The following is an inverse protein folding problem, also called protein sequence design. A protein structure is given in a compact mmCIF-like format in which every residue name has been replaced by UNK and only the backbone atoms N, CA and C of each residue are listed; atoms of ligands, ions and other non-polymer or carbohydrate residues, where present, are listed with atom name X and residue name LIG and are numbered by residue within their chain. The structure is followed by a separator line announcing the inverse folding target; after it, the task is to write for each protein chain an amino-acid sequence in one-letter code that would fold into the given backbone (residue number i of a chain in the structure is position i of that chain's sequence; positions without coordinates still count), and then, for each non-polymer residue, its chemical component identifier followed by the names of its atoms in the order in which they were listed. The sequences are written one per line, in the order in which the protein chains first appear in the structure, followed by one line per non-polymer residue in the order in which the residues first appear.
data_IF_693600688420
#
_entry.id   IF_693600688420
#
_cell.length_a   1.000
_cell.length_b   1.000
_cell.length_c   1.000
_cell.angle_alpha   90.00
_cell.angle_beta   90.00
_cell.angle_gamma   90.00
#
_symmetry.space_group_name_H-M   'P 1'
#
loop_
_entity.id
_entity.type
_entity.pdbx_description
1 polymer ?
#
# COMPACT_ATOMS: atom_id res chain seq x y z
N UNK A 1 62.55 -25.64 16.54
CA UNK A 1 61.29 -24.59 16.74
C UNK A 1 60.94 -24.15 15.66
N UNK A 2 59.55 -24.41 15.54
CA UNK A 2 57.84 -24.48 14.55
C UNK A 2 57.44 -22.99 14.71
N UNK A 3 57.68 -21.78 14.58
CA UNK A 3 56.90 -20.52 14.36
C UNK A 3 55.41 -20.30 13.74
N UNK A 4 54.55 -20.04 14.50
CA UNK A 4 53.05 -20.26 14.32
C UNK A 4 52.98 -18.98 13.70
N UNK A 5 52.36 -18.93 12.65
CA UNK A 5 51.50 -18.11 12.06
C UNK A 5 50.80 -17.42 12.25
N UNK A 6 50.15 -15.66 12.84
CA UNK A 6 48.91 -15.22 13.42
C UNK A 6 47.97 -15.34 11.81
N UNK A 7 46.52 -16.12 12.28
CA UNK A 7 45.95 -16.21 11.31
C UNK A 7 45.32 -14.66 10.75
N UNK A 8 44.28 -14.32 10.08
CA UNK A 8 44.07 -13.43 9.58
C UNK A 8 42.89 -13.50 10.12
N UNK A 9 42.24 -12.72 10.77
CA UNK A 9 40.81 -11.94 10.73
C UNK A 9 40.36 -11.74 9.64
N UNK A 10 39.54 -12.83 8.87
CA UNK A 10 38.48 -11.54 8.06
C UNK A 10 37.33 -11.37 8.92
N UNK A 11 37.41 -10.48 9.42
CA UNK A 11 36.00 -9.61 9.76
C UNK A 11 35.49 -8.93 8.80
N UNK A 12 34.13 -9.26 8.71
CA UNK A 12 33.30 -8.59 7.36
C UNK A 12 32.37 -7.64 8.10
N UNK A 13 33.12 -6.58 7.65
CA UNK A 13 32.29 -5.31 8.12
C UNK A 13 30.92 -5.19 7.47
N UNK A 14 29.92 -5.16 8.01
CA UNK A 14 28.88 -4.62 7.84
C UNK A 14 28.79 -3.59 6.74
N UNK A 15 27.81 -3.67 6.08
CA UNK A 15 27.99 -2.08 5.09
C UNK A 15 27.54 -1.41 5.98
N UNK A 16 27.85 -0.39 6.19
CA UNK A 16 27.37 0.92 6.58
C UNK A 16 26.46 1.78 5.81
N UNK A 17 25.41 1.51 6.45
CA UNK A 17 24.16 2.38 6.20
C UNK A 17 24.76 3.75 5.94
N UNK A 18 24.49 3.95 4.82
CA UNK A 18 25.21 5.14 4.38
C UNK A 18 24.01 6.23 5.05
N UNK A 19 24.13 7.34 6.13
CA UNK A 19 23.42 8.25 6.47
C UNK A 19 23.03 9.57 5.46
N UNK A 20 22.27 9.18 4.93
CA UNK A 20 21.92 10.52 3.32
C UNK A 20 21.74 11.91 4.41
N UNK A 21 22.54 12.89 4.05
CA UNK A 21 22.23 14.40 4.91
C UNK A 21 20.68 14.61 4.92
N UNK A 22 19.85 15.06 5.93
CA UNK A 22 18.67 14.91 6.22
C UNK A 22 17.73 15.93 4.97
N UNK A 23 18.87 16.61 3.83
CA UNK A 23 18.46 17.95 3.12
C UNK A 23 19.42 17.74 1.52
N UNK A 24 19.71 16.45 1.39
CA UNK A 24 20.24 16.59 -0.08
C UNK A 24 19.29 15.67 -1.28
N UNK A 25 19.15 15.51 -2.12
CA UNK A 25 18.44 15.94 -3.31
C UNK A 25 19.34 14.41 -3.76
N UNK A 26 18.17 13.15 -3.94
CA UNK A 26 18.89 12.42 -4.54
C UNK A 26 18.15 11.37 -5.84
N UNK A 27 18.80 10.70 -6.70
CA UNK A 27 18.35 9.96 -7.85
C UNK A 27 17.13 8.73 -7.07
N UNK A 28 15.81 9.18 -7.91
CA UNK A 28 14.89 8.49 -7.53
C UNK A 28 15.01 6.69 -7.49
N UNK A 29 15.57 6.95 -9.34
CA UNK A 29 15.88 5.35 -9.84
C UNK A 29 16.45 4.58 -9.09
N UNK A 30 17.86 5.15 -9.16
CA UNK A 30 18.80 4.52 -8.22
C UNK A 30 18.16 3.87 -6.76
N UNK A 31 17.42 5.20 -5.89
CA UNK A 31 16.84 4.75 -4.79
C UNK A 31 15.74 3.30 -4.92
N UNK A 32 14.65 3.53 -6.27
CA UNK A 32 13.98 2.06 -6.38
C UNK A 32 15.28 0.80 -6.78
N UNK A 33 16.11 1.14 -7.24
CA UNK A 33 16.88 -0.15 -7.61
C UNK A 33 17.84 -0.43 -6.31
N UNK A 34 17.86 0.36 -5.64
CA UNK A 34 18.16 -0.34 -4.02
C UNK A 34 17.25 -0.78 -3.06
N UNK A 35 16.36 -0.39 -2.96
CA UNK A 35 14.72 -0.62 -2.30
C UNK A 35 14.42 -2.29 -2.73
N UNK A 36 14.26 -2.46 -4.25
CA UNK A 36 12.92 -3.08 -5.20
C UNK A 36 13.11 -4.63 -4.21
N UNK A 37 13.63 -5.09 -3.02
CA UNK A 37 13.29 -6.00 -2.51
C UNK A 37 12.29 -6.06 -1.44
N UNK A 38 12.24 -4.98 -1.25
CA UNK A 38 11.19 -4.57 -0.53
C UNK A 38 10.22 -3.93 -0.84
N UNK A 39 9.70 -3.74 -1.93
CA UNK A 39 9.05 -3.39 -3.01
C UNK A 39 7.91 -4.93 -3.42
N UNK A 40 7.87 -5.57 -3.15
CA UNK A 40 7.55 -7.34 -3.24
C UNK A 40 6.66 -7.61 -1.65
N UNK A 41 5.51 -8.40 -2.40
CA UNK A 41 4.78 -9.30 -1.33
C UNK A 41 5.95 -9.57 0.10
N UNK A 42 5.19 -9.91 1.10
CA UNK A 42 3.81 -9.26 2.18
C UNK A 42 3.90 -7.55 2.41
N UNK A 43 4.97 -7.01 1.99
CA UNK A 43 5.04 -5.43 2.19
C UNK A 43 5.60 -4.88 0.86
N UNK A 44 4.33 -4.38 0.25
CA UNK A 44 4.86 -3.94 -1.06
C UNK A 44 5.15 -1.95 -1.30
N UNK A 45 5.16 -1.45 -0.05
CA UNK A 45 5.25 -0.62 0.22
C UNK A 45 6.21 0.25 1.16
N UNK A 46 6.64 1.46 0.83
CA UNK A 46 7.82 1.91 1.33
C UNK A 46 7.77 3.62 1.60
N UNK A 47 7.92 4.25 2.83
CA UNK A 47 8.38 5.68 2.86
C UNK A 47 9.69 6.04 1.73
N UNK A 48 9.36 7.43 1.24
CA UNK A 48 10.11 7.98 0.25
C UNK A 48 11.15 8.22 1.34
N UNK A 49 10.68 9.01 2.29
CA UNK A 49 11.02 10.18 3.29
C UNK A 49 11.00 9.57 5.03
N UNK A 50 11.82 9.50 5.90
CA UNK A 50 11.31 9.10 7.02
C UNK A 50 11.22 10.20 8.45
N UNK A 51 11.13 11.41 7.42
CA UNK A 51 10.86 12.41 7.99
C UNK A 51 9.66 13.44 7.89
N UNK A 52 8.50 13.78 7.26
CA UNK A 52 7.84 14.55 6.74
C UNK A 52 6.82 14.91 7.80
N UNK A 53 6.14 16.01 7.91
CA UNK A 53 5.39 16.72 8.82
C UNK A 53 3.86 16.78 8.04
N UNK A 54 3.76 17.10 6.54
CA UNK A 54 2.53 17.53 5.94
C UNK A 54 2.36 16.68 4.58
N UNK A 55 2.81 15.68 4.14
CA UNK A 55 3.02 15.09 3.19
C UNK A 55 3.40 13.58 3.91
N UNK A 56 2.94 12.87 3.41
CA UNK A 56 3.17 10.79 2.89
C UNK A 56 3.65 10.75 1.61
N UNK A 57 4.87 10.37 1.32
CA UNK A 57 5.33 9.80 0.08
C UNK A 57 5.71 8.65 -0.08
N UNK A 58 4.74 7.77 -0.20
CA UNK A 58 5.51 6.69 -0.36
C UNK A 58 5.80 5.97 -2.06
N UNK A 59 6.62 4.65 -2.08
CA UNK A 59 6.62 4.10 -3.18
C UNK A 59 6.62 2.67 -2.73
N UNK A 60 5.15 2.16 -3.69
CA UNK A 60 4.67 0.96 -3.94
C UNK A 60 4.50 -0.19 -4.97
N UNK A 61 4.93 -0.91 -4.84
CA UNK A 61 5.90 -2.24 -5.78
C UNK A 61 4.40 -3.24 -6.13
N UNK A 62 4.34 -4.15 -7.66
CA UNK A 62 3.81 -5.16 -7.37
C UNK A 62 4.37 -5.94 -7.40
N UNK A 63 3.64 -7.52 -6.85
CA UNK A 63 2.24 -7.65 -8.12
C UNK A 63 1.68 -7.36 -6.11
N UNK A 64 0.36 -6.71 -6.18
CA UNK A 64 -0.41 -6.30 -5.05
C UNK A 64 -2.25 -5.99 -5.31
N UNK A 65 -2.46 -6.59 -5.17
CA UNK A 65 -4.07 -7.21 -4.74
C UNK A 65 -4.93 -6.89 -3.80
N UNK A 66 -5.85 -6.14 -3.53
CA UNK A 66 -6.86 -5.90 -2.33
C UNK A 66 -8.40 -6.03 -2.81
N UNK A 67 -9.23 -6.28 -1.53
CA UNK A 67 -10.62 -6.24 -1.80
C UNK A 67 -11.17 -5.37 -0.53
N UNK A 68 -10.53 -4.62 -0.01
CA UNK A 68 -10.62 -3.33 0.67
C UNK A 68 -10.67 -2.32 -0.10
N UNK A 69 -11.61 -1.41 0.53
CA UNK A 69 -11.74 -0.27 -0.31
C UNK A 69 -11.37 0.93 0.58
N UNK A 70 -10.25 1.95 0.38
CA UNK A 70 -9.76 3.32 1.32
C UNK A 70 -10.41 4.42 1.10
N UNK A 71 -11.36 4.77 2.08
CA UNK A 71 -11.79 6.25 2.51
C UNK A 71 -10.68 6.92 3.20
N UNK A 72 -10.06 7.91 2.25
CA UNK A 72 -8.79 8.80 2.84
C UNK A 72 -9.60 9.67 3.05
N UNK A 73 -9.26 10.53 4.07
CA UNK A 73 -9.63 11.50 4.49
C UNK A 73 -8.72 13.10 3.96
N UNK A 74 -7.61 12.89 2.72
CA UNK A 74 -7.00 13.91 2.59
C UNK A 74 -6.85 13.31 0.57
N UNK A 75 -6.27 13.67 -0.24
CA UNK A 75 -6.34 13.72 -1.44
C UNK A 75 -5.38 13.25 -1.63
N UNK A 76 -4.73 12.39 -2.22
CA UNK A 76 -4.07 11.10 -2.86
C UNK A 76 -3.61 11.36 -4.35
N UNK A 77 -1.87 11.47 -4.40
CA UNK A 77 -1.54 11.99 -5.96
C UNK A 77 -1.04 10.70 -6.18
N UNK A 78 -1.55 9.90 -7.07
CA UNK A 78 -0.57 9.10 -8.04
C UNK A 78 0.39 9.22 -9.34
N UNK A 79 1.61 9.07 -9.61
CA UNK A 79 2.55 8.24 -10.42
C UNK A 79 2.67 7.29 -10.64
N UNK A 80 2.38 6.75 -11.73
CA UNK A 80 3.22 5.45 -12.38
C UNK A 80 4.04 5.46 -12.43
N UNK A 81 5.36 4.88 -11.82
CA UNK A 81 6.54 5.16 -12.65
C UNK A 81 7.17 3.85 -13.72
N UNK A 82 6.37 2.58 -13.13
CA UNK A 82 7.06 1.38 -14.37
C UNK A 82 5.83 0.10 -14.15
N UNK A 83 5.42 -0.13 -15.22
CA UNK A 83 4.23 -1.01 -15.49
C UNK A 83 3.09 -0.15 -14.83
N UNK A 84 1.91 -0.76 -15.05
CA UNK A 84 0.43 -0.28 -15.16
C UNK A 84 -0.39 -0.62 -13.61
N UNK A 85 -0.88 0.07 -13.37
CA UNK A 85 -2.10 -0.39 -12.50
C UNK A 85 -3.64 -0.28 -12.29
N UNK A 86 -4.17 -0.77 -11.73
CA UNK A 86 -5.77 -0.21 -12.00
C UNK A 86 -6.33 0.21 -10.23
N UNK A 87 -6.75 1.83 -10.53
CA UNK A 87 -7.70 2.13 -9.63
C UNK A 87 -8.95 1.69 -9.74
N UNK A 88 -9.61 0.34 -8.80
CA UNK A 88 -10.79 0.75 -8.52
C UNK A 88 -11.18 1.67 -7.37
N UNK A 89 -12.93 2.18 -8.29
CA UNK A 89 -13.08 3.40 -7.70
C UNK A 89 -14.72 2.88 -7.42
N UNK A 90 -15.02 3.00 -6.09
CA UNK A 90 -16.37 2.97 -5.56
C UNK A 90 -16.93 4.09 -5.58
N UNK A 91 -17.63 5.08 -6.00
CA UNK A 91 -18.72 5.83 -6.21
C UNK A 91 -20.60 5.87 -6.80
N UNK A 92 -20.95 6.64 -6.14
CA UNK A 92 -22.72 6.88 -6.44
C UNK A 92 -22.96 4.88 -6.90
N UNK A 93 -22.58 4.25 -5.71
CA UNK A 93 -23.95 3.00 -5.94
C UNK A 93 -23.06 1.71 -7.14
N UNK A 94 -22.18 2.28 -7.83
CA UNK A 94 -20.91 1.56 -8.51
C UNK A 94 -19.34 1.52 -8.40
N UNK A 95 -19.13 0.59 -8.50
CA UNK A 95 -17.57 -0.06 -8.99
C UNK A 95 -16.86 0.33 -10.15
N UNK A 96 -15.61 1.17 -10.31
CA UNK A 96 -15.73 1.08 -12.03
C UNK A 96 -13.96 1.11 -11.62
N UNK A 97 -13.28 1.02 -12.89
CA UNK A 97 -11.94 0.72 -12.89
C UNK A 97 -11.23 1.78 -13.30
N UNK A 98 -10.19 2.62 -12.99
CA UNK A 98 -9.58 3.60 -13.32
C UNK A 98 -7.94 3.13 -13.67
N UNK A 99 -7.55 2.78 -15.10
CA UNK A 99 -6.05 2.29 -15.34
C UNK A 99 -5.21 3.44 -15.35
N UNK A 100 -4.36 3.62 -14.64
CA UNK A 100 -3.31 4.97 -14.54
C UNK A 100 -1.93 3.76 -15.26
N UNK A 101 -1.53 4.09 -16.58
CA UNK A 101 -0.49 3.78 -17.11
C UNK A 101 0.66 3.85 -16.38
N UNK A 102 1.86 3.31 -16.98
CA UNK A 102 3.24 3.98 -16.89
C UNK A 102 3.40 5.35 -17.37
N UNK A 103 4.06 5.79 -17.01
CA UNK A 103 4.45 7.08 -16.81
C UNK A 103 2.66 8.19 -16.37
N UNK A 104 1.80 7.80 -16.51
CA UNK A 104 0.76 8.45 -16.10
C UNK A 104 0.53 8.76 -14.36
N UNK A 105 0.17 10.20 -14.38
CA UNK A 105 -0.51 10.55 -12.95
C UNK A 105 -2.09 10.48 -12.65
N UNK A 106 -2.26 10.73 -11.38
CA UNK A 106 -3.99 10.74 -11.35
C UNK A 106 -3.73 11.57 -10.14
N UNK A 107 -4.86 12.55 -9.79
CA UNK A 107 -5.36 12.74 -8.09
C UNK A 107 -6.77 12.68 -7.85
N UNK A 108 -6.51 11.78 -6.91
CA UNK A 108 -7.51 11.31 -6.28
C UNK A 108 -8.68 12.43 -5.27
N UNK A 109 -9.35 13.01 -5.19
CA UNK A 109 -9.94 13.51 -4.62
C UNK A 109 -10.46 12.99 -3.10
N UNK A 110 -9.87 13.92 -1.90
CA UNK A 110 -10.70 13.11 -0.55
C UNK A 110 -11.94 12.51 -0.43
N UNK A 111 -11.94 11.38 0.17
CA UNK A 111 -13.36 10.36 0.54
C UNK A 111 -13.81 9.92 -0.86
N UNK A 112 -13.09 9.65 -1.46
CA UNK A 112 -13.52 8.74 -2.56
C UNK A 112 -12.92 7.50 -2.51
N UNK A 113 -13.78 6.14 -1.84
CA UNK A 113 -13.33 5.05 -2.05
C UNK A 113 -12.98 4.20 -3.14
N UNK A 114 -11.25 3.77 -3.10
CA UNK A 114 -10.37 3.81 -3.84
C UNK A 114 -9.88 2.24 -3.43
N UNK A 115 -9.21 1.45 -4.62
CA UNK A 115 -8.51 0.12 -4.10
C UNK A 115 -7.70 -0.25 -4.93
N UNK A 116 -6.02 0.59 -4.88
CA UNK A 116 -5.19 0.28 -5.58
C UNK A 116 -4.99 -1.17 -6.01
N UNK A 117 -4.93 -1.41 -7.72
CA UNK A 117 -4.49 -3.34 -8.08
C UNK A 117 -3.28 -2.95 -8.42
N UNK A 118 -2.20 -3.81 -8.56
CA UNK A 118 -1.09 -4.07 -9.28
C UNK A 118 -0.48 -5.26 -9.77
N UNK A 119 -1.33 -6.06 -10.35
CA UNK A 119 -1.24 -7.78 -10.38
C UNK A 119 0.20 -7.85 -11.26
N UNK A 120 0.83 -6.93 -11.92
CA UNK A 120 1.75 -7.10 -12.27
C UNK A 120 3.23 -6.64 -11.53
N UNK A 121 3.66 -8.27 -11.47
CA UNK A 121 5.15 -8.08 -11.20
C UNK A 121 6.20 -6.78 -11.63
N UNK A 122 6.81 -6.27 -10.43
CA UNK A 122 8.15 -5.26 -10.56
C UNK A 122 6.95 -4.09 -10.84
N UNK A 123 5.50 -3.69 -11.21
CA UNK A 123 5.49 -2.63 -11.53
C UNK A 123 5.50 -1.30 -10.03
N UNK A 124 5.78 -0.37 -10.54
CA UNK A 124 6.14 0.19 -9.55
C UNK A 124 5.09 2.28 -9.26
N UNK A 125 4.93 2.12 -8.57
CA UNK A 125 3.87 3.78 -7.98
C UNK A 125 4.68 4.71 -7.39
N UNK A 126 4.73 5.54 -7.30
CA UNK A 126 4.40 6.88 -6.22
C UNK A 126 3.08 7.13 -5.52
N UNK A 127 2.98 7.26 -4.47
CA UNK A 127 1.53 8.05 -3.82
C UNK A 127 2.24 8.97 -2.95
N UNK A 128 1.57 10.24 -3.24
CA UNK A 128 1.70 11.14 -2.12
C UNK A 128 0.31 11.58 -1.88
N UNK A 129 0.55 11.77 -0.34
CA UNK A 129 -1.01 11.78 0.41
C UNK A 129 -0.78 12.83 1.36
N UNK A 130 -2.02 13.38 1.72
CA UNK A 130 -1.68 14.48 3.07
C UNK A 130 -1.17 13.46 4.21
N UNK A 131 -0.37 14.22 5.15
CA UNK A 131 0.02 13.09 6.59
C UNK A 131 -1.55 13.37 7.51
N UNK A 132 -2.15 12.47 8.15
CA UNK A 132 -2.88 12.44 9.22
C UNK A 132 -2.92 13.33 10.36
N UNK A 133 -3.97 14.31 10.74
CA UNK A 133 -3.98 15.31 11.64
C UNK A 133 -4.84 14.08 12.79
N UNK A 134 -4.39 14.97 13.98
CA UNK A 134 -5.14 13.88 15.30
C UNK A 134 -6.86 13.49 15.05
N UNK A 135 -7.81 14.70 14.27
CA UNK A 135 -9.16 14.14 13.97
C UNK A 135 -9.27 13.52 12.98
N UNK A 136 -8.37 12.87 12.32
CA UNK A 136 -8.72 12.67 10.56
C UNK A 136 -8.58 11.17 10.96
N UNK A 137 -9.27 10.26 10.31
CA UNK A 137 -10.07 9.16 10.38
C UNK A 137 -10.11 8.43 9.33
N UNK A 138 -9.02 7.48 8.94
CA UNK A 138 -9.11 6.66 7.52
C UNK A 138 -10.46 5.74 7.49
N UNK A 139 -11.41 5.37 6.76
CA UNK A 139 -12.41 4.33 6.27
C UNK A 139 -11.67 3.45 5.65
N UNK A 140 -11.74 1.96 6.22
CA UNK A 140 -11.68 1.11 5.27
C UNK A 140 -13.31 0.15 4.64
N UNK A 141 -13.49 -0.50 3.65
CA UNK A 141 -15.29 -0.67 3.16
C UNK A 141 -14.81 -1.92 2.48
N UNK A 142 -15.57 -2.98 2.71
CA UNK A 142 -15.69 -4.01 1.62
C UNK A 142 -17.08 -3.97 1.49
N UNK A 143 -17.32 -4.23 -0.50
CA UNK A 143 -18.09 -4.17 -0.90
C UNK A 143 -18.82 -5.42 -1.13
N UNK A 144 -19.79 -5.73 -1.35
CA UNK A 144 -20.57 -7.13 -2.24
C UNK A 144 -20.07 -7.74 -3.71
N UNK A 145 -19.57 -8.44 -3.78
CA UNK A 145 -18.79 -8.72 -5.17
C UNK A 145 -20.32 -9.00 -5.80
N UNK A 146 -21.45 -9.31 -5.62
CA UNK A 146 -22.63 -9.80 -6.66
C UNK A 146 -23.55 -8.41 -6.53
N UNK A 147 -23.59 -7.54 -5.76
CA UNK A 147 -24.48 -6.41 -5.87
C UNK A 147 -24.17 -5.00 -5.36
N UNK A 148 -22.73 -4.64 -5.21
CA UNK A 148 -22.03 -3.52 -5.03
C UNK A 148 -22.52 -2.74 -3.95
N UNK A 149 -23.29 -3.47 -2.95
CA UNK A 149 -23.49 -2.80 -1.79
C UNK A 149 -22.81 -2.89 -0.62
N UNK A 150 -22.46 -1.94 0.34
CA UNK A 150 -21.33 -1.90 1.50
C UNK A 150 -22.15 -3.51 2.15
N UNK A 151 -20.77 -3.98 2.41
CA UNK A 151 -20.97 -5.09 3.47
C UNK A 151 -20.73 -4.37 5.00
N UNK A 152 -19.07 -4.72 4.81
CA UNK A 152 -18.45 -3.57 5.99
C UNK A 152 -17.96 -2.29 5.74
N UNK A 153 -17.59 -1.85 7.09
CA UNK A 153 -16.76 -0.25 7.35
C UNK A 153 -16.68 -0.15 8.72
N UNK A 154 -14.78 -0.06 9.05
CA UNK A 154 -14.34 0.26 9.68
C UNK A 154 -13.73 1.76 10.00
N UNK A 155 -13.82 2.26 10.82
CA UNK A 155 -12.80 3.77 10.98
C UNK A 155 -11.60 3.63 11.91
N UNK A 156 -10.09 4.22 11.54
CA UNK A 156 -9.50 4.32 12.18
C UNK A 156 -8.48 5.21 11.90
N UNK A 157 -7.79 5.67 13.10
CA UNK A 157 -7.07 6.88 13.19
C UNK A 157 -5.57 5.74 13.33
N UNK A 158 -4.97 6.07 11.81
CA UNK A 158 -3.56 5.14 12.08
C UNK A 158 -2.24 6.06 12.40
N UNK A 159 -1.85 5.27 13.13
CA UNK A 159 -0.57 5.75 13.35
C UNK A 159 0.59 5.25 12.27
N UNK A 160 0.54 3.62 12.37
CA UNK A 160 1.34 2.90 12.00
C UNK A 160 0.61 1.89 10.88
N UNK A 161 0.58 2.23 9.33
CA UNK A 161 -0.17 1.14 8.56
C UNK A 161 0.75 -0.09 8.81
N UNK A 162 1.57 -0.89 8.76
CA UNK A 162 1.83 -2.17 9.12
C UNK A 162 1.46 -2.77 10.39
N UNK A 163 1.26 -1.67 11.76
CA UNK A 163 0.51 -2.57 12.66
C UNK A 163 -0.72 -2.27 12.68
N UNK A 164 -1.62 -1.06 12.63
CA UNK A 164 -2.72 -0.87 12.72
C UNK A 164 -3.53 -1.46 11.96
N UNK A 165 -3.49 -1.38 10.42
CA UNK A 165 -4.47 -2.59 9.36
C UNK A 165 -4.51 -3.82 9.84
N UNK A 166 -3.60 -5.05 9.85
CA UNK A 166 -3.68 -6.35 9.69
C UNK A 166 -4.56 -6.86 10.47
N UNK A 167 -4.56 -6.49 12.02
CA UNK A 167 -5.61 -6.64 13.01
C UNK A 167 -7.39 -6.37 12.67
N UNK A 168 -7.27 -5.27 12.01
CA UNK A 168 -8.62 -4.25 11.22
C UNK A 168 -9.22 -5.34 10.29
N UNK A 169 -8.57 -5.51 9.68
CA UNK A 169 -8.80 -6.90 7.98
C UNK A 169 -8.92 -8.16 8.39
N UNK A 170 -8.08 -8.46 9.73
CA UNK A 170 -7.89 -9.60 10.23
C UNK A 170 -9.80 -10.23 10.49
N UNK A 171 -9.88 -8.93 11.57
CA UNK A 171 -11.42 -9.29 12.28
C UNK A 171 -12.27 -9.52 11.34
N UNK A 172 -12.60 -9.02 10.06
CA UNK A 172 -13.58 -8.59 9.30
C UNK A 172 -13.43 -10.04 8.51
N UNK A 173 -12.14 -10.86 8.00
CA UNK A 173 -11.60 -11.62 7.10
C UNK A 173 -12.60 -12.84 7.88
N UNK A 174 -12.33 -13.15 9.26
CA UNK A 174 -12.41 -14.39 10.10
C UNK A 174 -13.95 -13.80 10.92
N UNK A 175 -14.37 -12.82 10.11
CA UNK A 175 -15.59 -12.98 11.29
C UNK A 175 -16.94 -13.75 10.02
N UNK A 176 -17.39 -14.34 9.60
CA UNK A 176 -18.25 -15.28 8.64
C UNK A 176 -19.86 -14.22 8.73
N UNK A 177 -20.10 -14.03 10.30
CA UNK A 177 -21.18 -13.37 9.97
C UNK A 177 -21.12 -11.75 9.42
N UNK A 178 -20.08 -11.12 9.74
CA UNK A 178 -19.93 -9.71 9.27
C UNK A 178 -19.42 -9.96 7.54
N UNK A 179 -19.07 -10.83 7.21
CA UNK A 179 -19.24 -11.16 5.63
C UNK A 179 -20.36 -11.07 4.69
N UNK A 180 -21.44 -11.43 5.58
CA UNK A 180 -22.64 -11.34 4.74
C UNK A 180 -23.14 -10.17 4.13
N UNK A 181 -23.62 -10.65 2.82
CA UNK A 181 -24.25 -8.98 2.92
C UNK A 181 -25.43 -8.80 3.13
N UNK A 182 -26.13 -7.48 3.88
CA UNK A 182 -27.33 -7.34 3.93
C UNK A 182 -28.36 -6.92 3.24
N UNK A 183 -27.78 -6.64 1.79
CA UNK A 183 -28.84 -6.57 0.62
C UNK A 183 -29.31 -8.17 0.02
N UNK A 184 -28.31 -8.84 0.02
CA UNK A 184 -29.01 -9.51 -1.32
C UNK A 184 -28.37 -10.84 -0.55
N UNK A 185 -27.96 -11.42 0.98
CA UNK A 185 -27.43 -12.02 1.36
C UNK A 185 -26.53 -13.06 0.88
N UNK A 186 -25.76 -12.15 0.03
CA UNK A 186 -24.16 -13.35 -0.23
C UNK A 186 -23.48 -13.01 0.80
N UNK A 187 -22.30 -13.77 0.83
CA UNK A 187 -21.18 -14.07 1.07
C UNK A 187 -19.84 -13.08 0.73
N UNK A 188 -19.22 -12.08 1.32
CA UNK A 188 -17.91 -11.79 0.79
C UNK A 188 -17.14 -12.91 0.95
N UNK A 189 -16.05 -12.81 -0.35
CA UNK A 189 -15.12 -14.16 -0.10
C UNK A 189 -13.90 -14.38 1.11
N UNK A 190 -13.73 -12.95 1.99
CA UNK A 190 -12.66 -12.46 2.73
C UNK A 190 -11.53 -11.92 2.08
N UNK A 191 -10.48 -12.40 1.94
CA UNK A 191 -9.20 -11.56 1.30
C UNK A 191 -8.85 -11.91 0.14
N UNK A 192 -9.36 -13.00 -0.38
CA UNK A 192 -9.03 -13.60 -1.54
C UNK A 192 -9.83 -12.93 -2.56
N UNK A 193 -9.32 -12.11 -3.56
CA UNK A 193 -10.47 -11.34 -4.32
C UNK A 193 -11.17 -12.35 -5.72
N UNK A 194 -12.24 -12.77 -6.43
CA UNK A 194 -13.13 -13.41 -7.14
C UNK A 194 -12.61 -13.69 -8.51
N UNK A 195 -12.52 -14.03 -9.50
CA UNK A 195 -11.79 -14.60 -10.82
C UNK A 195 -12.12 -12.95 -11.21
N UNK A 196 -10.98 -12.16 -11.85
CA UNK A 196 -11.11 -11.48 -12.99
C UNK A 196 -11.84 -10.06 -12.10
N UNK A 197 -11.15 -9.83 -10.94
CA UNK A 197 -11.23 -9.01 -10.39
C UNK A 197 -10.54 -7.91 -9.89
#
# INVERSE_FOLDING_TARGET
LIGTLPGLDTSTAKPTEEIMPQRAAFNFSDWIERNKQHLKPPVSNRHLFDHSSDIVVMVVGGPNQRVDFHDDPAEEFFYQVSGDMILKVAEDGAIYDVPIREGEVFLLPAHIRHSPQRPVEGSVGLVVEGARHSEMKDGFEWFCFDCGHLVHRVEVQIKDIVKDLPPLFDAFYNNQTERICGHCGAAHPGKEPPFGW
#
